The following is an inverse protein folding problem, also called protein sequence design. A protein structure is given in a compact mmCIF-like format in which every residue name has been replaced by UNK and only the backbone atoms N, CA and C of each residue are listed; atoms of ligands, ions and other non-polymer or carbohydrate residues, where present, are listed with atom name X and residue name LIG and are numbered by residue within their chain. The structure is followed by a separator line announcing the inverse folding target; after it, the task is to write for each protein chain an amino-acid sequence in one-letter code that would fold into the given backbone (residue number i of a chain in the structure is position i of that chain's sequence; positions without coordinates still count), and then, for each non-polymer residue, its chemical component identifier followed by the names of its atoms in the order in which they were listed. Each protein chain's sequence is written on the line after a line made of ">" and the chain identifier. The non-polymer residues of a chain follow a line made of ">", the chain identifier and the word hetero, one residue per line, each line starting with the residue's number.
data_IF_714512844472
#
_entry.id   IF_714512844472
#
_cell.length_a   1.000
_cell.length_b   1.000
_cell.length_c   1.000
_cell.angle_alpha   90.00
_cell.angle_beta   90.00
_cell.angle_gamma   90.00
#
_symmetry.space_group_name_H-M   'P 1'
#
loop_
_entity.id
_entity.type
_entity.pdbx_description
1 polymer ?
#
# COMPACT_ATOMS: atom_id res chain seq x y z
N UNK A 1 -7.31 24.51 0.33
CA UNK A 1 -6.22 24.29 -0.08
C UNK A 1 -6.79 25.55 -1.18
N UNK A 2 -7.61 24.97 -2.56
CA UNK A 2 -8.04 26.11 -3.29
C UNK A 2 -8.36 27.56 -3.44
N UNK A 3 -9.24 27.69 -2.42
CA UNK A 3 -9.63 28.68 -2.09
C UNK A 3 -8.73 29.57 -1.71
N UNK A 4 -7.64 29.37 -0.72
CA UNK A 4 -6.46 29.68 -0.12
C UNK A 4 -5.49 30.34 -1.07
N UNK A 5 -5.14 29.46 -2.39
CA UNK A 5 -4.26 29.54 -3.21
C UNK A 5 -5.21 30.78 -4.15
N UNK A 6 -5.83 30.41 -4.98
CA UNK A 6 -6.92 31.66 -5.47
C UNK A 6 -6.90 33.03 -5.11
N UNK A 7 -7.29 33.42 -3.47
CA UNK A 7 -7.28 34.25 -2.71
C UNK A 7 -6.17 35.23 -2.46
N UNK A 8 -4.84 34.41 -1.94
CA UNK A 8 -4.05 34.38 -1.41
C UNK A 8 -2.77 35.00 -2.97
N UNK A 9 -3.18 34.65 -3.62
CA UNK A 9 -2.32 35.10 -5.03
C UNK A 9 -0.54 33.92 -5.12
N UNK A 10 -1.16 33.13 -4.88
CA UNK A 10 0.03 31.60 -4.45
C UNK A 10 -0.14 30.81 -5.93
N UNK A 11 0.89 29.79 -5.23
CA UNK A 11 0.60 28.37 -5.47
C UNK A 11 0.86 27.18 -4.88
N UNK A 12 0.56 26.55 -4.92
CA UNK A 12 0.82 25.40 -4.12
C UNK A 12 0.85 24.21 -4.87
N UNK A 13 1.88 23.21 -4.55
CA UNK A 13 2.33 21.46 -5.03
C UNK A 13 2.46 20.74 -4.16
N UNK A 14 2.03 19.45 -4.19
CA UNK A 14 2.31 18.40 -3.70
C UNK A 14 3.12 17.31 -4.54
N UNK A 15 4.50 17.76 -3.71
CA UNK A 15 5.04 16.52 -4.55
C UNK A 15 5.79 14.54 -4.24
N UNK A 16 6.24 14.03 -4.52
CA UNK A 16 6.31 12.37 -4.15
C UNK A 16 7.59 12.61 -3.70
N UNK A 17 7.96 11.27 -2.73
CA UNK A 17 9.60 11.55 -2.26
C UNK A 17 10.87 11.26 -3.01
N UNK A 18 10.71 11.22 -4.52
CA UNK A 18 11.67 11.64 -5.66
C UNK A 18 11.51 12.99 -6.21
N UNK A 19 10.42 14.32 -5.16
CA UNK A 19 10.42 15.14 -5.93
C UNK A 19 9.85 15.50 -6.94
N UNK A 20 9.34 15.05 -7.30
CA UNK A 20 8.10 15.09 -8.57
C UNK A 20 6.94 15.59 -8.05
N UNK A 21 6.47 16.48 -9.07
CA UNK A 21 4.99 17.33 -8.71
C UNK A 21 3.82 16.38 -9.05
N UNK A 22 3.19 15.81 -7.93
CA UNK A 22 2.06 14.81 -8.12
C UNK A 22 1.02 15.75 -8.54
N UNK A 23 0.88 16.83 -7.73
CA UNK A 23 -0.45 18.05 -8.09
C UNK A 23 0.12 19.30 -7.85
N UNK A 24 -0.74 20.01 -8.73
CA UNK A 24 -0.36 21.77 -8.63
C UNK A 24 -1.87 22.67 -8.86
N UNK A 25 -2.01 23.62 -7.80
CA UNK A 25 -3.15 24.44 -8.10
C UNK A 25 -2.22 26.02 -7.64
N UNK A 26 -2.63 26.64 -8.98
CA UNK A 26 -2.12 27.79 -8.77
C UNK A 26 -2.89 28.92 -9.19
N UNK A 27 -3.16 30.56 -8.62
CA UNK A 27 -3.58 31.42 -8.80
C UNK A 27 -3.73 32.07 -10.19
N UNK A 28 -4.75 32.74 -10.67
CA UNK A 28 -4.63 33.88 -12.04
C UNK A 28 -2.75 34.24 -12.06
N UNK A 29 -2.43 34.64 -10.66
CA UNK A 29 -1.17 35.53 -10.73
C UNK A 29 -0.22 35.21 -10.64
N UNK A 30 -0.27 33.64 -10.29
CA UNK A 30 0.92 32.61 -10.29
C UNK A 30 1.07 31.55 -11.39
N UNK A 31 -0.17 31.32 -12.12
CA UNK A 31 -0.60 30.32 -12.97
C UNK A 31 0.95 30.32 -14.29
N UNK A 32 1.02 31.49 -14.93
CA UNK A 32 1.87 31.93 -15.74
C UNK A 32 3.23 31.59 -15.53
N UNK A 33 3.80 32.28 -14.12
CA UNK A 33 4.68 31.63 -13.83
C UNK A 33 5.55 30.27 -13.23
N UNK A 34 4.23 29.68 -13.03
CA UNK A 34 4.23 28.15 -12.62
C UNK A 34 4.88 27.29 -13.95
N UNK A 35 3.93 27.92 -14.76
CA UNK A 35 4.15 26.91 -16.35
C UNK A 35 5.40 27.33 -16.85
N UNK A 36 5.75 28.61 -16.99
CA UNK A 36 7.30 28.98 -17.49
C UNK A 36 8.44 28.28 -16.59
N UNK A 37 8.11 27.72 -15.32
CA UNK A 37 9.43 27.33 -14.77
C UNK A 37 9.05 25.80 -14.54
N UNK A 38 7.78 25.17 -14.88
CA UNK A 38 7.25 23.49 -15.12
C UNK A 38 7.44 23.29 -13.58
N UNK A 39 6.34 24.65 -13.02
CA UNK A 39 6.27 24.33 -11.38
C UNK A 39 4.39 23.60 -11.97
N UNK A 40 4.25 22.36 -12.28
CA UNK A 40 3.08 21.99 -13.04
C UNK A 40 3.22 20.26 -12.42
N UNK A 41 2.13 19.64 -12.34
CA UNK A 41 1.84 18.17 -12.15
C UNK A 41 2.78 17.41 -13.47
N UNK A 42 3.49 16.48 -12.77
CA UNK A 42 4.63 16.14 -13.39
C UNK A 42 6.39 16.38 -13.59
N UNK A 43 6.65 17.73 -13.36
CA UNK A 43 7.45 18.17 -13.31
C UNK A 43 8.63 17.95 -11.88
N UNK A 44 9.75 17.97 -12.45
CA UNK A 44 11.23 17.05 -11.20
C UNK A 44 11.33 18.26 -10.79
N UNK A 45 11.46 18.59 -9.14
CA UNK A 45 12.01 19.77 -8.42
C UNK A 45 12.82 18.67 -7.41
N UNK A 46 13.44 17.52 -7.51
CA UNK A 46 14.98 16.86 -6.45
C UNK A 46 15.72 18.08 -6.70
N UNK A 47 16.53 18.30 -5.49
CA UNK A 47 17.31 19.28 -5.32
C UNK A 47 18.73 18.59 -6.35
N UNK A 48 18.98 17.78 -6.86
CA UNK A 48 19.90 16.98 -7.91
C UNK A 48 19.34 17.54 -9.21
N UNK A 49 18.21 18.04 -9.48
CA UNK A 49 17.89 18.56 -10.68
C UNK A 49 17.55 19.45 -11.23
N UNK A 50 17.31 20.40 -10.19
CA UNK A 50 16.76 22.29 -10.18
C UNK A 50 17.71 22.93 -9.50
N UNK A 51 18.62 22.61 -8.35
CA UNK A 51 19.89 23.29 -7.24
C UNK A 51 18.63 22.89 -6.35
N UNK A 52 19.22 24.12 -5.44
CA UNK A 52 18.78 24.14 -4.27
C UNK A 52 17.25 25.03 -4.14
N UNK A 53 16.10 24.35 -3.85
CA UNK A 53 14.58 24.85 -3.69
C UNK A 53 14.16 24.10 -2.59
N UNK A 54 12.70 24.71 -2.05
CA UNK A 54 12.04 24.49 -1.50
C UNK A 54 11.54 22.71 -1.12
N UNK A 55 11.39 22.31 -2.11
CA UNK A 55 10.96 20.95 -2.40
C UNK A 55 11.95 19.98 -1.99
N UNK A 56 13.14 19.78 -2.42
CA UNK A 56 14.28 19.42 -2.63
C UNK A 56 14.88 19.38 -1.13
N UNK A 57 14.64 20.43 -0.47
CA UNK A 57 15.69 20.70 0.64
C UNK A 57 14.56 20.25 1.84
N UNK A 58 13.11 20.67 1.71
CA UNK A 58 12.25 19.51 2.61
C UNK A 58 12.32 18.57 2.94
N UNK A 59 12.26 17.85 1.57
CA UNK A 59 12.29 16.30 1.75
C UNK A 59 14.04 16.21 2.09
N UNK A 60 15.08 16.26 1.96
CA UNK A 60 16.05 15.72 2.08
C UNK A 60 16.67 16.37 3.76
N UNK A 61 16.22 17.07 4.58
CA UNK A 61 16.48 17.60 5.69
C UNK A 61 14.90 17.63 6.44
N UNK A 62 14.02 16.46 6.00
CA UNK A 62 12.93 16.36 6.64
C UNK A 62 12.16 17.35 7.57
N UNK A 63 12.52 18.52 7.54
CA UNK A 63 11.87 19.73 8.40
C UNK A 63 11.26 20.63 7.18
N UNK A 64 10.42 21.29 8.28
CA UNK A 64 9.68 22.76 7.04
C UNK A 64 10.85 23.69 6.86
N UNK A 65 11.07 23.73 5.79
CA UNK A 65 11.75 24.88 4.98
C UNK A 65 11.28 25.79 3.97
N UNK A 66 12.15 27.64 4.29
CA UNK A 66 12.03 28.81 3.95
C UNK A 66 12.73 29.00 2.70
N UNK A 67 12.69 28.92 1.21
CA UNK A 67 13.95 29.43 0.63
C UNK A 67 13.26 30.80 -0.09
N UNK A 68 14.32 31.98 -0.04
CA UNK A 68 13.36 33.42 -0.19
C UNK A 68 14.31 33.78 -1.44
N UNK A 69 14.36 34.00 -2.36
CA UNK A 69 14.22 34.98 -3.67
C UNK A 69 15.80 34.14 -4.07
N UNK A 70 16.98 35.07 -3.42
CA UNK A 70 18.14 34.61 -4.06
C UNK A 70 18.91 33.34 -3.44
N UNK A 71 18.12 32.85 -2.21
CA UNK A 71 18.75 31.35 -1.96
C UNK A 71 18.03 30.07 -2.87
N UNK A 72 17.31 30.65 -3.80
CA UNK A 72 17.45 29.72 -4.64
C UNK A 72 18.70 29.51 -5.83
N UNK A 73 18.88 28.64 -5.86
CA UNK A 73 20.02 28.19 -7.21
C UNK A 73 20.12 28.49 -8.26
N UNK A 74 18.66 28.68 -9.12
CA UNK A 74 18.15 28.49 -10.32
C UNK A 74 18.01 30.17 -10.42
N UNK A 75 18.65 30.88 -10.91
CA UNK A 75 18.37 32.47 -11.48
C UNK A 75 16.51 32.88 -11.70
N UNK A 76 16.00 31.72 -12.10
CA UNK A 76 14.45 31.55 -12.79
C UNK A 76 13.62 31.38 -11.78
N UNK A 77 14.23 31.34 -10.71
CA UNK A 77 12.95 30.78 -9.46
C UNK A 77 12.96 32.43 -9.14
N UNK A 78 14.25 33.02 -8.87
CA UNK A 78 14.89 34.02 -7.38
C UNK A 78 13.75 35.62 -7.57
N UNK A 79 12.79 35.75 -8.32
CA UNK A 79 11.85 36.09 -7.60
C UNK A 79 10.73 35.53 -7.13
N UNK A 80 10.87 34.57 -6.55
CA UNK A 80 10.10 33.42 -5.39
C UNK A 80 10.26 33.39 -4.00
N UNK A 81 9.46 33.40 -3.00
CA UNK A 81 9.26 32.86 -1.71
C UNK A 81 8.98 31.53 -1.86
N UNK A 82 9.58 30.40 -1.11
CA UNK A 82 8.60 29.07 -1.58
C UNK A 82 8.96 28.67 0.11
N UNK A 83 7.69 28.17 0.93
CA UNK A 83 7.50 27.47 1.60
C UNK A 83 7.36 26.13 1.34
N UNK A 84 8.36 25.11 2.33
CA UNK A 84 7.82 23.69 2.06
C UNK A 84 8.00 23.00 3.37
N UNK A 85 6.82 21.99 3.34
CA UNK A 85 7.09 21.08 4.75
C UNK A 85 6.79 19.61 4.09
N UNK A 86 7.84 19.03 5.05
CA UNK A 86 7.29 17.30 4.36
C UNK A 86 6.27 16.90 5.20
N UNK A 87 5.41 15.70 4.15
CA UNK A 87 4.44 14.98 4.09
C UNK A 87 4.91 13.73 5.14
N UNK A 88 4.81 13.95 6.40
CA UNK A 88 5.35 12.73 7.20
C UNK A 88 4.32 11.37 7.45
N UNK A 89 4.52 10.52 7.55
CA UNK A 89 2.70 9.65 7.87
C UNK A 89 3.48 9.35 9.88
N UNK A 90 2.43 9.86 10.07
CA UNK A 90 2.09 9.76 12.09
C UNK A 90 2.60 8.54 12.56
N UNK A 91 2.11 7.26 11.85
CA UNK A 91 2.91 6.06 12.64
C UNK A 91 4.18 5.56 12.17
N UNK A 92 4.62 5.18 10.76
CA UNK A 92 5.12 4.88 10.42
C UNK A 92 6.98 5.96 10.35
N UNK A 93 6.54 7.24 10.65
CA UNK A 93 7.23 8.10 10.54
C UNK A 93 7.81 8.24 9.03
N UNK A 94 7.65 7.30 7.81
CA UNK A 94 8.05 7.89 6.52
C UNK A 94 7.73 9.07 6.06
N UNK A 95 8.56 9.62 5.21
CA UNK A 95 8.14 10.75 4.43
C UNK A 95 7.91 10.61 2.83
N UNK A 96 6.61 10.95 3.04
CA UNK A 96 5.52 10.08 1.40
C UNK A 96 6.35 11.50 0.54
N UNK A 97 6.41 12.28 1.25
CA UNK A 97 6.02 13.92 0.12
C UNK A 97 6.96 14.73 0.78
N UNK A 98 6.49 16.12 -0.36
CA UNK A 98 6.35 17.31 0.66
C UNK A 98 5.42 18.07 -0.12
N UNK A 99 4.68 19.34 0.85
CA UNK A 99 3.97 20.34 0.39
C UNK A 99 4.87 21.55 0.11
N UNK A 100 4.46 22.02 -0.66
CA UNK A 100 5.19 23.48 -1.29
C UNK A 100 4.07 24.32 -1.49
N UNK A 101 4.08 25.37 -1.02
CA UNK A 101 3.36 26.49 -0.94
C UNK A 101 4.22 28.17 -1.11
N UNK A 102 3.82 28.57 -2.98
CA UNK A 102 4.67 29.61 -3.06
C UNK A 102 4.28 31.14 -3.79
N UNK A 103 4.86 31.88 -3.42
CA UNK A 103 4.60 33.14 -4.29
C UNK A 103 5.26 34.08 -4.39
N UNK A 104 5.35 35.13 -5.08
CA UNK A 104 6.35 36.12 -5.33
C UNK A 104 7.47 36.66 -3.84
N UNK A 105 8.36 37.60 -3.58
CA UNK A 105 9.08 38.05 -2.81
C UNK A 105 8.17 39.00 -1.84
N UNK A 106 7.94 39.81 -2.81
CA UNK A 106 7.19 40.77 -2.27
C UNK A 106 5.73 40.46 -1.58
N UNK A 107 5.12 39.54 -1.63
CA UNK A 107 4.50 38.57 -0.93
C UNK A 107 4.61 37.61 -0.15
N UNK A 108 5.57 37.40 0.70
CA UNK A 108 6.17 36.88 1.45
C UNK A 108 5.19 37.13 2.96
N UNK A 109 5.17 36.57 3.38
CA UNK A 109 4.59 36.27 4.95
C UNK A 109 5.30 36.04 5.78
N UNK A 110 5.62 36.03 7.10
CA UNK A 110 5.98 35.62 8.08
C UNK A 110 5.42 34.01 8.66
N UNK A 111 3.62 34.14 8.05
CA UNK A 111 3.32 32.90 8.55
C UNK A 111 2.95 31.93 7.05
N UNK A 112 3.84 31.88 6.40
CA UNK A 112 4.08 30.99 5.18
C UNK A 112 4.43 29.72 5.70
N UNK A 113 5.64 29.80 6.08
CA UNK A 113 5.92 28.45 6.94
C UNK A 113 5.04 27.65 7.86
N UNK A 114 4.41 28.42 8.68
CA UNK A 114 4.04 27.79 9.77
C UNK A 114 2.81 27.03 9.13
N UNK A 115 2.15 28.07 8.30
CA UNK A 115 0.79 27.74 7.27
C UNK A 115 0.85 26.51 6.81
N UNK A 116 2.32 26.13 6.00
CA UNK A 116 2.72 25.29 5.38
C UNK A 116 2.84 23.88 5.88
N UNK A 117 3.29 24.14 7.03
CA UNK A 117 3.45 22.95 8.10
C UNK A 117 2.41 22.49 8.57
N UNK A 118 1.24 23.35 9.10
CA UNK A 118 -0.17 22.67 9.60
C UNK A 118 -0.47 22.21 8.47
N UNK A 119 -0.89 23.09 7.46
CA UNK A 119 -1.42 22.03 6.41
C UNK A 119 -0.55 20.69 5.80
N UNK A 120 0.57 20.47 5.73
CA UNK A 120 1.12 19.04 5.53
C UNK A 120 1.23 18.35 7.28
N UNK A 121 1.35 18.66 8.38
CA UNK A 121 0.58 17.98 9.07
C UNK A 121 -1.03 17.62 9.35
N UNK A 122 -1.78 18.05 8.94
CA UNK A 122 -3.25 18.05 8.21
C UNK A 122 -3.26 17.11 7.35
N UNK A 123 -2.75 16.84 6.37
CA UNK A 123 -2.71 15.71 5.33
C UNK A 123 -2.17 14.42 5.88
N UNK A 124 -1.03 14.49 6.51
CA UNK A 124 -0.55 13.48 7.16
C UNK A 124 -1.18 12.71 8.06
N UNK A 125 -2.21 13.87 9.01
CA UNK A 125 -3.29 12.96 9.41
C UNK A 125 -4.50 12.35 8.94
N UNK A 126 -4.62 12.80 7.78
CA UNK A 126 -5.58 12.15 7.08
C UNK A 126 -5.34 10.89 6.32
N UNK A 127 -4.11 10.78 6.15
CA UNK A 127 -3.43 9.26 5.70
C UNK A 127 -4.17 8.02 6.59
N UNK A 128 -4.64 7.53 5.62
CA UNK A 128 -4.63 6.12 6.21
C UNK A 128 -3.29 5.07 7.32
N UNK A 129 -3.48 4.86 8.48
CA UNK A 129 -2.65 4.16 9.51
C UNK A 129 -2.09 3.28 8.83
N UNK A 130 -2.42 2.41 7.68
CA UNK A 130 -1.25 1.29 7.18
C UNK A 130 -1.24 2.13 5.76
N UNK A 131 -0.31 2.17 5.54
CA UNK A 131 0.13 2.37 3.83
C UNK A 131 -0.30 1.12 3.24
N UNK A 132 -1.17 1.35 1.46
CA UNK A 132 -1.66 0.40 1.11
C UNK A 132 0.29 -0.43 0.67
N UNK A 133 0.02 -1.63 0.95
CA UNK A 133 1.32 -2.18 0.45
C UNK A 133 1.34 -2.48 -0.81
N UNK A 134 0.63 -2.54 -1.58
CA UNK A 134 0.32 -2.41 -3.39
C UNK A 134 -1.40 -2.05 -4.10
N UNK A 135 -1.43 -1.93 -5.37
CA UNK A 135 -2.31 -1.76 -5.98
C UNK A 135 -3.59 -2.72 -5.30
N UNK A 136 -3.24 -3.58 -5.52
CA UNK A 136 -3.83 -5.01 -5.19
C UNK A 136 -3.82 -5.61 -3.42
N UNK A 137 -3.85 -5.34 -3.06
CA UNK A 137 -4.12 -6.55 -1.40
C UNK A 137 -4.74 -7.25 -1.55
N UNK A 138 -4.57 -8.38 -1.21
CA UNK A 138 -5.34 -10.03 -1.20
C UNK A 138 -4.93 -10.50 0.74
N UNK A 139 -6.27 -10.63 1.15
CA UNK A 139 -5.95 -11.15 2.46
C UNK A 139 -6.89 -12.49 2.81
N UNK A 140 -6.28 -13.87 2.69
CA UNK A 140 -7.15 -14.54 2.03
C UNK A 140 -6.75 -15.73 3.41
N UNK A 141 -5.63 -15.36 4.35
CA UNK A 141 -5.28 -16.21 5.61
C UNK A 141 -6.65 -15.89 6.59
N UNK A 142 -7.16 -16.58 7.24
CA UNK A 142 -8.75 -16.59 7.73
C UNK A 142 -9.94 -15.92 7.22
N UNK A 143 -10.44 -14.66 7.74
CA UNK A 143 -11.38 -14.56 6.69
C UNK A 143 -10.98 -13.53 5.63
N UNK A 144 -11.06 -13.93 4.20
CA UNK A 144 -10.86 -13.68 3.10
C UNK A 144 -11.35 -11.58 3.09
N UNK A 145 -10.34 -11.00 2.32
CA UNK A 145 -10.58 -9.42 2.09
C UNK A 145 -9.88 -9.19 1.08
N UNK A 146 -10.56 -8.16 -0.12
CA UNK A 146 -9.96 -8.21 -1.15
C UNK A 146 -9.65 -6.15 -1.15
N UNK A 147 -8.95 -5.57 -1.31
CA UNK A 147 -8.77 -4.14 -1.24
C UNK A 147 -7.87 -3.72 -2.79
N UNK A 148 -8.83 -2.65 -3.18
CA UNK A 148 -8.23 -2.51 -4.50
C UNK A 148 -7.81 -0.84 -4.75
N UNK A 149 -6.94 -0.39 -4.66
CA UNK A 149 -6.12 1.01 -4.65
C UNK A 149 -7.08 1.92 -3.42
N UNK A 150 -6.69 1.08 -2.00
CA UNK A 150 -7.45 1.29 -1.15
C UNK A 150 -8.66 1.43 -0.53
N UNK A 151 -9.64 0.29 -1.24
CA UNK A 151 -11.00 0.34 -1.77
C UNK A 151 -11.47 -0.88 -1.47
N UNK A 152 -11.87 -1.48 -0.43
CA UNK A 152 -12.56 -3.13 -0.43
C UNK A 152 -12.90 -3.12 -1.44
N UNK A 153 -13.00 -4.42 -2.15
CA UNK A 153 -14.12 -5.06 -3.13
C UNK A 153 -14.69 -6.16 -2.72
N UNK A 154 -16.24 -5.92 -2.45
CA UNK A 154 -16.65 -6.99 -2.23
C UNK A 154 -16.80 -7.93 -3.71
N UNK A 155 -16.08 -9.48 -3.50
CA UNK A 155 -16.27 -10.69 -4.49
C UNK A 155 -16.68 -11.75 -3.96
N UNK A 156 -17.40 -12.27 -5.04
CA UNK A 156 -17.72 -14.16 -4.20
C UNK A 156 -16.64 -14.46 -3.96
N UNK A 157 -16.79 -15.98 -3.29
CA UNK A 157 -15.70 -16.72 -3.30
C UNK A 157 -15.04 -17.18 -4.42
N UNK A 158 -15.34 -17.65 -5.74
CA UNK A 158 -15.09 -18.09 -6.86
C UNK A 158 -13.74 -16.99 -7.49
N UNK A 159 -14.09 -15.75 -7.07
CA UNK A 159 -13.58 -14.69 -7.76
C UNK A 159 -12.58 -14.20 -6.99
N UNK A 160 -12.76 -14.41 -5.57
CA UNK A 160 -11.41 -14.83 -4.58
C UNK A 160 -10.19 -15.67 -4.72
N UNK A 161 -10.95 -17.05 -4.90
CA UNK A 161 -10.15 -17.81 -5.86
C UNK A 161 -9.26 -17.42 -6.68
N UNK A 162 -9.92 -17.34 -7.90
CA UNK A 162 -9.33 -16.70 -9.56
C UNK A 162 -8.31 -15.48 -9.26
N UNK A 163 -8.20 -14.80 -8.07
CA UNK A 163 -7.44 -13.72 -8.02
C UNK A 163 -6.19 -13.99 -6.97
N UNK A 164 -6.47 -15.17 -6.35
CA UNK A 164 -4.96 -15.93 -5.45
C UNK A 164 -4.76 -16.66 -6.56
N UNK A 165 -5.20 -17.39 -7.19
CA UNK A 165 -4.50 -18.32 -8.42
C UNK A 165 -3.29 -17.34 -8.93
N UNK A 166 -3.99 -16.12 -9.56
CA UNK A 166 -3.09 -15.25 -10.53
C UNK A 166 -1.99 -14.84 -10.17
N UNK A 167 -2.27 -14.38 -8.51
CA UNK A 167 -1.19 -14.15 -7.52
C UNK A 167 0.24 -14.99 -7.43
N UNK A 168 -0.88 -15.81 -7.39
CA UNK A 168 0.21 -17.43 -7.34
C UNK A 168 0.88 -17.89 -8.30
N UNK A 169 0.32 -16.85 -9.96
CA UNK A 169 0.87 -17.43 -10.83
C UNK A 169 1.25 -15.90 -11.91
N UNK A 170 2.58 -15.17 -11.35
CA UNK A 170 2.85 -14.10 -11.74
C UNK A 170 2.77 -13.92 -13.10
N UNK A 171 3.66 -15.24 -13.64
CA UNK A 171 3.77 -15.34 -15.54
C UNK A 171 2.88 -15.35 -16.22
N UNK A 172 1.41 -15.92 -15.26
CA UNK A 172 -0.03 -16.18 -15.57
C UNK A 172 -0.63 -17.17 -16.35
N UNK A 173 -1.72 -17.43 -16.44
CA UNK A 173 -2.48 -18.86 -16.36
C UNK A 173 -3.27 -18.66 -18.06
N UNK A 174 -2.51 -19.90 -18.51
CA UNK A 174 -3.70 -19.78 -19.88
C UNK A 174 -4.98 -20.18 -19.65
N UNK A 175 -6.26 -20.00 -20.38
CA UNK A 175 -7.37 -20.65 -20.03
C UNK A 175 -7.91 -21.92 -19.62
N UNK A 176 -7.00 -22.74 -20.32
CA UNK A 176 -6.63 -24.62 -19.62
C UNK A 176 -6.39 -24.23 -18.27
N UNK A 177 -4.81 -23.73 -17.64
CA UNK A 177 -4.47 -24.06 -16.93
C UNK A 177 -5.40 -23.43 -15.55
N UNK A 178 -5.90 -22.45 -15.50
CA UNK A 178 -6.91 -21.68 -14.74
C UNK A 178 -8.27 -22.31 -14.54
N UNK A 179 -8.56 -22.90 -15.73
CA UNK A 179 -9.72 -24.23 -15.06
C UNK A 179 -9.43 -24.80 -14.66
N UNK A 180 -8.16 -25.84 -14.68
CA UNK A 180 -7.64 -27.00 -14.16
C UNK A 180 -7.59 -26.37 -12.51
N UNK A 181 -6.77 -25.48 -12.56
CA UNK A 181 -6.63 -24.88 -11.32
C UNK A 181 -7.50 -23.98 -10.03
N UNK A 182 -8.48 -24.11 -10.53
CA UNK A 182 -10.08 -23.44 -10.15
C UNK A 182 -11.07 -25.14 -9.68
N UNK A 183 -11.09 -26.03 -10.80
CA UNK A 183 -12.47 -27.05 -11.04
C UNK A 183 -11.60 -28.06 -10.84
N UNK A 184 -10.54 -28.59 -11.32
CA UNK A 184 -9.85 -29.45 -11.54
C UNK A 184 -10.82 -30.31 -13.15
N UNK A 185 -11.31 -31.59 -12.70
CA UNK A 185 -11.78 -32.57 -13.37
C UNK A 185 -13.62 -31.85 -13.16
N UNK A 186 -13.93 -30.74 -12.30
CA UNK A 186 -15.57 -30.84 -12.51
C UNK A 186 -16.07 -30.48 -13.55
N UNK A 187 -17.39 -30.91 -14.16
CA UNK A 187 -17.74 -30.34 -15.40
C UNK A 187 -18.08 -28.81 -15.51
N UNK A 188 -17.37 -27.91 -15.44
CA UNK A 188 -17.40 -26.33 -15.34
C UNK A 188 -17.62 -25.61 -16.58
N UNK A 189 -18.06 -25.21 -17.61
CA UNK A 189 -17.93 -24.55 -18.73
C UNK A 189 -16.49 -24.00 -18.65
N UNK A 190 -15.75 -23.70 -19.66
CA UNK A 190 -14.58 -22.19 -20.14
C UNK A 190 -15.16 -21.10 -20.22
N UNK A 191 -16.53 -20.85 -20.60
CA UNK A 191 -17.57 -19.77 -20.56
C UNK A 191 -18.42 -19.34 -19.32
N UNK A 192 -17.73 -20.02 -18.54
CA UNK A 192 -18.12 -19.82 -16.86
C UNK A 192 -16.90 -19.10 -15.92
N UNK A 193 -15.90 -19.68 -16.59
CA UNK A 193 -14.27 -18.80 -15.83
C UNK A 193 -14.51 -17.91 -16.57
N UNK A 194 -14.55 -17.70 -18.18
CA UNK A 194 -14.14 -16.70 -18.97
C UNK A 194 -15.21 -15.19 -18.68
N UNK A 195 -16.05 -15.62 -17.86
CA UNK A 195 -17.72 -14.76 -17.17
C UNK A 195 -17.12 -14.16 -16.14
N UNK A 196 -16.24 -14.55 -15.30
CA UNK A 196 -15.85 -14.98 -14.33
C UNK A 196 -14.46 -13.80 -14.38
N UNK A 197 -13.73 -14.30 -14.93
CA UNK A 197 -12.43 -13.33 -15.44
C UNK A 197 -13.00 -11.89 -15.85
N UNK A 198 -13.87 -11.59 -16.85
CA UNK A 198 -14.56 -10.40 -17.09
C UNK A 198 -14.88 -9.35 -16.03
N UNK A 199 -15.87 -10.30 -15.28
CA UNK A 199 -16.58 -9.98 -14.16
C UNK A 199 -15.24 -8.98 -13.37
N UNK A 200 -13.96 -9.58 -13.16
CA UNK A 200 -12.91 -9.55 -12.37
C UNK A 200 -12.02 -8.03 -13.14
N UNK A 201 -12.24 -8.43 -14.06
CA UNK A 201 -11.39 -7.25 -15.13
C UNK A 201 -11.95 -6.36 -15.26
N UNK A 202 -13.64 -5.76 -14.83
CA UNK A 202 -14.20 -4.52 -14.66
C UNK A 202 -14.16 -4.38 -13.04
N UNK A 203 -13.95 -5.28 -12.12
CA UNK A 203 -13.89 -4.81 -10.76
C UNK A 203 -12.23 -3.94 -10.44
N UNK A 204 -11.48 -4.34 -11.52
CA UNK A 204 -9.85 -4.11 -11.23
C UNK A 204 -9.29 -2.77 -12.42
N UNK A 205 -10.47 -2.37 -12.94
CA UNK A 205 -9.97 -1.11 -14.37
C UNK A 205 -9.76 -2.06 -15.45
N UNK A 206 -9.50 -2.83 -15.33
CA UNK A 206 -8.77 -3.66 -16.79
C UNK A 206 -7.47 -4.26 -16.19
N UNK A 207 -6.99 -4.35 -14.89
CA UNK A 207 -5.82 -5.17 -14.64
C UNK A 207 -5.53 -6.55 -14.49
N UNK A 208 -6.30 -6.94 -15.55
CA UNK A 208 -6.11 -8.70 -15.87
C UNK A 208 -5.63 -8.65 -17.55
N UNK A 209 -4.66 -9.10 -17.46
CA UNK A 209 -4.42 -9.50 -18.63
C UNK A 209 -4.91 -10.68 -19.06
N UNK A 210 -5.07 -11.21 -20.82
CA UNK A 210 -6.29 -11.75 -21.30
C UNK A 210 -5.27 -13.12 -21.74
N UNK A 211 -3.67 -13.25 -22.06
CA UNK A 211 -3.23 -14.01 -22.82
C UNK A 211 -1.46 -13.81 -22.46
N UNK A 212 -0.95 -14.40 -21.49
CA UNK A 212 -2.57 -14.98 -20.21
C UNK A 212 -3.29 -14.40 -19.60
N UNK A 213 -3.97 -14.97 -18.53
CA UNK A 213 -4.59 -14.46 -17.79
C UNK A 213 -3.24 -14.10 -16.52
N UNK A 214 -3.26 -12.72 -15.92
CA UNK A 214 -2.47 -12.12 -15.07
C UNK A 214 -2.76 -11.03 -14.42
N UNK A 215 -2.13 -10.70 -13.66
CA UNK A 215 -2.42 -9.06 -12.56
C UNK A 215 -1.52 -8.47 -13.50
N UNK A 216 -1.99 -6.97 -13.61
CA UNK A 216 -0.93 -6.02 -14.40
C UNK A 216 -0.63 -5.47 -13.56
N UNK A 217 -0.90 -5.30 -12.39
CA UNK A 217 -1.21 -4.13 -11.37
C UNK A 217 -0.42 -4.60 -9.73
N UNK A 218 0.41 -4.02 -9.20
CA UNK A 218 1.27 -4.27 -8.57
C UNK A 218 0.07 -4.96 -6.89
N UNK A 219 0.45 -6.30 -6.64
CA UNK A 219 -0.16 -7.29 -5.87
C UNK A 219 0.80 -7.46 -4.83
N UNK A 220 -0.45 -7.36 -3.40
CA UNK A 220 0.37 -7.49 -2.39
C UNK A 220 -0.11 -8.75 -1.83
N UNK A 221 -0.08 -10.55 -1.11
CA UNK A 221 -0.92 -11.20 -1.01
C UNK A 221 -0.40 -11.61 0.46
N UNK A 222 -1.54 -11.74 1.47
CA UNK A 222 -0.25 -12.76 2.77
C UNK A 222 -0.01 -13.90 2.91
N UNK A 223 -0.92 -14.95 2.08
CA UNK A 223 -0.53 -16.23 1.17
C UNK A 223 0.61 -16.60 0.92
N UNK A 224 1.35 -15.43 0.09
CA UNK A 224 2.42 -15.44 -0.37
C UNK A 224 3.99 -15.30 0.31
N UNK A 225 3.27 -13.72 1.24
CA UNK A 225 4.11 -13.28 2.17
C UNK A 225 4.42 -14.24 3.19
N UNK A 226 3.51 -15.26 3.53
CA UNK A 226 3.59 -16.37 4.97
C UNK A 226 4.16 -17.29 4.37
N UNK A 227 3.99 -18.00 2.83
CA UNK A 227 4.86 -18.66 2.79
C UNK A 227 6.45 -18.73 2.74
N UNK A 228 6.90 -17.06 1.88
CA UNK A 228 8.42 -17.07 1.47
C UNK A 228 8.78 -16.53 3.20
N UNK A 229 8.11 -15.95 4.26
CA UNK A 229 8.89 -16.36 5.53
C UNK A 229 9.20 -17.65 6.00
N UNK A 230 7.88 -18.62 5.96
CA UNK A 230 7.96 -20.03 6.20
C UNK A 230 9.66 -20.83 5.29
N UNK A 231 9.38 -20.59 4.13
CA UNK A 231 10.42 -20.83 3.14
C UNK A 231 11.97 -20.38 3.33
N UNK A 232 11.90 -18.84 4.11
CA UNK A 232 13.37 -18.39 4.82
C UNK A 232 13.29 -18.44 5.81
N UNK A 233 12.74 -19.82 6.50
CA UNK A 233 12.55 -19.65 8.59
C UNK A 233 12.55 -18.85 9.13
N UNK A 234 11.73 -17.60 8.90
CA UNK A 234 11.08 -16.27 9.66
C UNK A 234 10.06 -16.58 10.32
N UNK A 235 10.17 -17.64 11.25
CA UNK A 235 9.17 -17.84 12.30
C UNK A 235 8.07 -17.49 12.57
N UNK A 236 8.93 -16.12 13.55
CA UNK A 236 8.04 -15.21 14.16
C UNK A 236 7.36 -13.84 12.90
N UNK A 237 7.83 -14.01 11.97
CA UNK A 237 7.17 -13.13 10.90
C UNK A 237 5.81 -13.98 9.93
N UNK A 238 6.50 -15.02 10.30
CA UNK A 238 5.35 -15.90 9.71
C UNK A 238 4.32 -16.85 10.77
N UNK A 239 4.50 -16.43 12.32
CA UNK A 239 3.87 -16.38 12.76
C UNK A 239 2.97 -15.07 12.97
N UNK A 240 3.32 -14.58 13.18
CA UNK A 240 2.87 -12.82 13.01
C UNK A 240 1.58 -12.71 11.91
N UNK A 241 1.91 -13.23 11.11
CA UNK A 241 1.22 -13.04 9.67
C UNK A 241 -0.36 -14.28 9.68
N UNK A 242 0.06 -15.40 10.32
CA UNK A 242 -1.26 -16.15 10.55
C UNK A 242 -2.08 -15.80 11.25
N UNK A 243 -3.41 -16.16 10.46
CA UNK A 243 -4.51 -15.43 11.12
C UNK A 243 -5.92 -16.43 11.05
N UNK A 244 -5.26 -18.02 10.11
CA UNK A 244 -5.88 -18.65 9.93
C UNK A 244 -5.81 -19.31 8.22
N UNK A 245 -6.28 -20.29 8.47
CA UNK A 245 -6.21 -21.17 7.10
C UNK A 245 -6.31 -20.46 6.26
N UNK A 246 -5.80 -21.05 4.76
CA UNK A 246 -5.96 -20.18 3.53
C UNK A 246 -7.53 -20.63 2.63
N UNK A 247 -8.26 -19.64 2.82
CA UNK A 247 -8.99 -20.35 2.18
C UNK A 247 -10.24 -21.55 2.78
N UNK A 248 -10.59 -21.57 3.20
CA UNK A 248 -10.84 -22.78 4.25
C UNK A 248 -12.24 -23.44 3.63
N UNK A 249 -12.71 -22.27 3.08
CA UNK A 249 -14.18 -23.24 2.14
C UNK A 249 -13.92 -23.09 0.81
N UNK A 250 -12.67 -23.18 0.37
CA UNK A 250 -12.36 -23.55 -1.33
C UNK A 250 -12.16 -25.04 -1.49
N UNK A 251 -13.05 -25.23 -2.62
CA UNK A 251 -12.56 -26.60 -3.01
C UNK A 251 -11.95 -26.19 -4.17
N UNK A 252 -11.00 -25.57 -4.80
CA UNK A 252 -10.57 -25.26 -5.59
C UNK A 252 -9.10 -26.03 -5.68
N UNK A 253 -9.02 -26.72 -6.33
CA UNK A 253 -7.62 -27.71 -6.40
C UNK A 253 -6.09 -27.51 -5.97
N UNK A 254 -5.64 -26.18 -6.52
CA UNK A 254 -4.31 -25.45 -6.43
C UNK A 254 -4.48 -25.07 -5.49
N UNK A 255 -5.88 -24.58 -4.62
CA UNK A 255 -6.16 -23.24 -3.25
C UNK A 255 -6.14 -24.67 -2.09
N UNK A 256 -6.07 -25.59 -2.71
CA UNK A 256 -6.73 -27.11 -1.58
C UNK A 256 -4.57 -27.30 -1.18
N UNK A 257 -4.05 -27.39 -2.41
CA UNK A 257 -2.55 -27.91 -2.16
C UNK A 257 -2.17 -26.93 -1.72
N UNK A 258 -2.08 -25.28 -1.95
CA UNK A 258 -1.04 -24.53 -0.90
C UNK A 258 -2.09 -24.29 0.41
N UNK A 259 -2.92 -24.79 0.97
CA UNK A 259 -3.21 -24.50 2.34
C UNK A 259 -2.95 -26.01 2.90
N UNK A 260 -2.86 -27.01 2.12
CA UNK A 260 -2.03 -28.06 2.95
C UNK A 260 -0.50 -27.59 3.72
N UNK A 261 0.05 -27.06 2.17
CA UNK A 261 1.54 -26.87 2.41
C UNK A 261 1.34 -25.78 3.74
N UNK A 262 1.12 -24.72 3.78
CA UNK A 262 1.14 -23.86 4.40
C UNK A 262 0.75 -24.47 6.08
N UNK A 263 -0.41 -25.13 6.06
CA UNK A 263 -1.04 -25.61 7.32
C UNK A 263 0.18 -26.49 7.98
N UNK A 264 0.68 -27.34 7.15
CA UNK A 264 1.44 -28.41 7.48
C UNK A 264 2.58 -27.99 8.41
N UNK A 265 3.65 -26.91 8.01
CA UNK A 265 4.53 -26.12 8.40
C UNK A 265 3.98 -25.10 9.14
N UNK A 266 2.93 -24.31 9.39
CA UNK A 266 2.53 -23.83 10.43
C UNK A 266 1.86 -24.66 11.89
N UNK A 267 1.56 -25.61 11.39
CA UNK A 267 1.50 -26.95 12.33
C UNK A 267 2.67 -27.30 13.16
N UNK A 268 3.25 -27.72 12.90
CA UNK A 268 4.61 -28.00 13.45
C UNK A 268 5.52 -26.60 13.76
N UNK A 269 5.32 -25.44 13.27
CA UNK A 269 5.88 -24.07 14.13
C UNK A 269 4.98 -23.97 15.44
N UNK A 270 3.61 -23.99 15.57
CA UNK A 270 2.69 -24.07 16.69
C UNK A 270 2.71 -24.98 17.35
N UNK A 271 3.29 -26.19 17.23
CA UNK A 271 3.50 -27.41 17.98
C UNK A 271 4.17 -27.15 18.75
N UNK A 272 6.11 -26.77 18.08
CA UNK A 272 6.74 -26.21 18.72
C UNK A 272 7.29 -24.69 19.40
N UNK A 273 5.93 -24.58 19.63
CA UNK A 273 5.97 -23.11 20.48
C UNK A 273 6.09 -23.05 21.55
N UNK A 274 6.56 -22.74 22.86
CA UNK A 274 6.93 -22.84 23.80
C UNK A 274 6.28 -21.69 24.83
N UNK A 275 6.26 -20.56 24.21
CA UNK A 275 4.56 -19.32 24.87
C UNK A 275 4.12 -19.09 24.90
N UNK A 276 3.44 -19.30 26.01
CA UNK A 276 1.39 -19.01 26.24
C UNK A 276 0.87 -18.06 25.34
N UNK A 277 2.30 -17.05 25.60
CA UNK A 277 1.73 -15.42 25.59
C UNK A 277 1.63 -15.48 24.19
N UNK A 278 2.51 -15.59 23.44
CA UNK A 278 2.27 -16.16 21.63
C UNK A 278 1.28 -16.44 21.57
N UNK A 279 0.80 -17.93 21.98
CA UNK A 279 -0.46 -18.45 21.59
C UNK A 279 -1.84 -17.67 22.20
N UNK A 280 -1.82 -17.18 22.93
CA UNK A 280 -2.78 -16.76 23.31
C UNK A 280 -3.61 -15.13 22.85
N UNK A 281 -2.03 -14.18 22.25
CA UNK A 281 -2.66 -13.17 21.15
C UNK A 281 -2.73 -13.55 19.95
N UNK A 282 -2.20 -14.91 19.90
CA UNK A 282 -2.87 -15.46 17.97
C UNK A 282 -4.31 -15.92 18.69
N UNK A 283 -4.39 -16.66 19.39
CA UNK A 283 -5.88 -17.09 19.54
C UNK A 283 -7.04 -15.42 19.59
N UNK A 284 -6.50 -14.18 20.51
CA UNK A 284 -7.39 -13.17 20.35
C UNK A 284 -6.97 -12.21 18.95
N UNK A 285 -6.22 -12.77 18.41
CA UNK A 285 -6.23 -11.87 17.00
C UNK A 285 -7.11 -12.68 15.81
N UNK A 286 -7.49 -14.01 15.65
CA UNK A 286 -8.46 -14.43 14.37
C UNK A 286 -9.76 -14.97 15.12
N UNK A 287 -10.61 -14.02 14.51
CA UNK A 287 -11.95 -13.68 14.41
C UNK A 287 -12.82 -15.56 15.30
N UNK A 288 -11.76 -16.83 15.08
CA UNK A 288 -12.29 -18.18 15.20
C UNK A 288 -11.64 -18.77 16.01
N UNK A 289 -10.55 -18.33 16.60
CA UNK A 289 -8.97 -18.41 17.12
C UNK A 289 -8.61 -19.66 16.05
N UNK A 290 -6.92 -19.31 16.16
CA UNK A 290 -6.62 -21.04 15.46
C UNK A 290 -6.19 -21.93 15.96
N UNK A 291 -7.24 -22.72 15.63
CA UNK A 291 -7.65 -24.18 16.73
C UNK A 291 -6.60 -24.78 17.23
N UNK A 292 -5.08 -24.95 16.22
CA UNK A 292 -3.92 -24.98 16.59
C UNK A 292 -3.20 -24.68 17.54
N UNK A 293 -3.45 -23.35 17.45
CA UNK A 293 -3.00 -22.52 18.78
C UNK A 293 -3.62 -22.42 20.09
N UNK A 294 -4.90 -23.06 20.33
CA UNK A 294 -5.85 -23.17 21.15
C UNK A 294 -4.71 -24.40 21.98
N UNK A 295 -4.93 -25.43 20.97
CA UNK A 295 -5.01 -26.94 21.16
C UNK A 295 -3.37 -26.96 21.99
N UNK A 296 -2.75 -26.51 21.70
CA UNK A 296 -1.27 -26.25 21.56
C UNK A 296 -1.17 -25.34 23.20
N UNK A 297 -1.99 -24.51 23.24
CA UNK A 297 -1.72 -23.44 24.50
C UNK A 297 -2.51 -24.69 25.62
N UNK A 298 -3.59 -25.67 25.63
CA UNK A 298 -4.14 -26.25 26.73
C UNK A 298 -2.81 -27.38 26.78
N UNK A 299 -2.78 -28.01 26.16
CA UNK A 299 -0.83 -28.81 26.23
C UNK A 299 0.28 -28.44 27.04
N UNK A 300 0.16 -26.93 27.22
CA UNK A 300 1.08 -25.91 27.68
C UNK A 300 0.85 -25.99 29.28
N UNK A 301 -0.34 -25.52 29.39
CA UNK A 301 -1.12 -25.86 30.42
C UNK A 301 -1.29 -26.82 31.61
N UNK A 302 -1.76 -28.01 30.73
CA UNK A 302 -1.54 -29.06 31.26
C UNK A 302 -0.13 -29.28 32.09
N UNK A 303 0.90 -29.64 31.22
CA UNK A 303 2.69 -29.48 31.29
C UNK A 303 3.29 -29.16 32.92
N UNK A 304 2.24 -27.21 33.27
CA UNK A 304 2.28 -26.76 34.02
C UNK A 304 1.62 -27.47 35.54
N UNK A 305 0.34 -27.84 35.74
CA UNK A 305 0.05 -28.19 36.58
C UNK A 305 0.49 -29.58 37.44
N UNK A 306 1.44 -30.35 36.62
CA UNK A 306 2.07 -31.55 36.97
C UNK A 306 3.69 -31.58 37.59
N UNK A 307 4.50 -29.87 37.31
CA UNK A 307 5.88 -29.52 37.61
C UNK A 307 5.89 -28.36 38.90
#
# INVERSE_FOLDING_TARGET
>A
MQQLVKEGQLVAAIADPCGRLLWTCASGYMSRRAEKLNFTAGGHWAERDVGTNAVGLSLTLKRAVTVFSSEHYSPYVQDWVCYAAPIIHPITGECLGALDISTTWNKHTPLGQSATTQLAQSIAQSLPSVLPRAELELFALGQPKVVFRGKPVNLPPRQIEILCLLALHPDGLNLQQLHAAIYGDAPVSLSTLKADVSHLRRCLDGEIGSRPYRLTTSTWADFIHIWRALDTQRTNEAMAMYRGAFLVASESPEIQEWRHCIDAVMTQLIDNCDSPQLLLHKISQSVNGSIMARDRLIELLDRSQYN
#
